data_IF_789487417961
#
_entry.id   IF_789487417961
#
_cell.length_a   1.000
_cell.length_b   1.000
_cell.length_c   1.000
_cell.angle_alpha   90.00
_cell.angle_beta   90.00
_cell.angle_gamma   90.00
#
_symmetry.space_group_name_H-M   'P 1'
#
loop_
_entity.id
_entity.type
_entity.pdbx_description
1 polymer ?
#
# COMPACT_ATOMS: atom_id res chain seq x y z
N UNK A 1 17.59 5.00 13.84
CA UNK A 1 16.65 6.34 13.25
C UNK A 1 15.41 5.42 12.06
N UNK A 2 14.59 6.02 12.83
CA UNK A 2 13.25 5.59 12.14
C UNK A 2 13.28 6.02 10.23
N UNK A 3 13.43 5.31 9.25
CA UNK A 3 13.78 5.56 8.11
C UNK A 3 12.01 6.53 7.68
N UNK A 4 12.42 7.68 6.89
CA UNK A 4 11.29 8.70 6.66
C UNK A 4 10.67 7.71 5.66
N UNK A 5 9.21 7.58 5.76
CA UNK A 5 8.32 6.67 5.13
C UNK A 5 8.12 7.78 3.54
N UNK A 6 8.74 7.47 2.57
CA UNK A 6 8.39 8.39 1.41
C UNK A 6 8.56 7.11 0.17
N UNK A 7 7.34 6.68 -0.55
CA UNK A 7 7.25 6.25 -2.07
C UNK A 7 8.77 6.38 -2.49
N UNK A 8 9.84 6.04 -3.41
CA UNK A 8 10.41 6.48 -4.63
C UNK A 8 9.12 7.35 -5.72
N UNK A 9 9.83 8.66 -6.15
CA UNK A 9 8.71 9.31 -7.08
C UNK A 9 8.30 8.90 -8.03
N UNK A 10 9.53 8.01 -8.80
CA UNK A 10 9.50 7.15 -9.70
C UNK A 10 9.01 6.06 -9.42
N UNK A 11 7.97 4.88 -9.97
CA UNK A 11 7.95 3.84 -9.58
C UNK A 11 8.87 2.72 -10.62
N UNK A 12 8.75 1.60 -10.33
CA UNK A 12 9.85 0.93 -11.00
C UNK A 12 9.98 0.65 -12.59
N UNK A 13 8.80 1.44 -13.07
CA UNK A 13 8.70 1.44 -14.67
C UNK A 13 9.19 3.02 -14.91
N UNK A 14 9.63 3.25 -14.27
CA UNK A 14 9.75 5.21 -14.22
C UNK A 14 9.06 5.70 -14.43
N UNK A 15 7.57 5.65 -13.75
CA UNK A 15 6.74 6.29 -14.61
C UNK A 15 6.59 7.07 -12.77
N UNK A 16 6.25 8.58 -12.99
CA UNK A 16 5.93 9.67 -11.88
C UNK A 16 4.80 9.49 -11.45
N UNK A 17 5.07 9.32 -9.90
CA UNK A 17 4.04 8.74 -9.33
C UNK A 17 2.50 10.44 -9.05
N UNK A 18 3.15 11.41 -9.65
CA UNK A 18 2.28 12.98 -9.99
C UNK A 18 1.42 12.57 -11.34
N UNK A 19 2.46 12.69 -11.78
CA UNK A 19 1.55 12.80 -13.39
C UNK A 19 1.59 11.87 -14.65
N UNK A 20 2.05 10.82 -13.93
CA UNK A 20 2.03 9.71 -15.14
C UNK A 20 2.70 9.77 -16.42
N UNK A 21 3.69 10.52 -16.32
CA UNK A 21 4.90 10.00 -17.11
C UNK A 21 6.12 9.73 -16.48
N UNK A 22 6.53 9.05 -17.88
CA UNK A 22 7.95 8.39 -17.63
C UNK A 22 8.81 9.30 -17.71
N UNK A 23 10.36 9.15 -17.09
CA UNK A 23 10.89 9.67 -16.88
C UNK A 23 10.89 11.41 -16.48
N UNK A 24 10.20 11.14 -15.79
CA UNK A 24 9.41 12.89 -15.70
C UNK A 24 10.86 13.71 -14.80
N UNK A 25 11.25 14.83 -15.41
CA UNK A 25 12.06 15.64 -14.84
C UNK A 25 11.60 16.97 -14.49
N UNK A 26 10.26 17.44 -14.09
CA UNK A 26 9.41 18.28 -13.86
C UNK A 26 9.83 19.19 -12.99
N UNK A 27 10.39 20.45 -12.57
CA UNK A 27 10.65 21.06 -11.29
C UNK A 27 9.29 21.18 -10.63
N UNK A 28 7.95 21.42 -10.86
CA UNK A 28 6.97 20.84 -10.44
C UNK A 28 6.61 19.79 -9.23
N UNK A 29 6.94 18.37 -10.39
CA UNK A 29 6.93 17.12 -9.59
C UNK A 29 8.24 16.69 -8.58
N UNK A 30 9.32 17.44 -8.41
CA UNK A 30 10.39 17.20 -8.14
C UNK A 30 9.86 17.90 -6.59
N UNK A 31 9.24 19.23 -6.55
CA UNK A 31 8.92 20.10 -5.26
C UNK A 31 8.05 19.69 -5.06
N UNK A 32 7.23 18.89 -5.59
CA UNK A 32 6.18 18.21 -4.56
C UNK A 32 6.27 17.04 -4.17
N UNK A 33 7.16 16.29 -4.60
CA UNK A 33 7.49 15.03 -4.15
C UNK A 33 8.27 15.45 -2.36
N UNK A 34 9.31 16.05 -3.26
CA UNK A 34 10.27 16.94 -1.75
C UNK A 34 9.17 17.11 -0.49
N UNK A 35 8.55 18.28 -0.43
CA UNK A 35 7.06 18.54 0.36
C UNK A 35 6.34 17.55 1.14
N UNK A 36 6.02 16.76 -0.05
CA UNK A 36 5.15 15.82 0.60
C UNK A 36 5.61 15.00 1.78
N UNK A 37 4.51 14.71 2.98
CA UNK A 37 4.41 14.04 4.22
C UNK A 37 3.83 12.59 3.27
N UNK A 38 4.49 11.34 4.03
CA UNK A 38 3.70 10.19 3.35
C UNK A 38 3.40 9.29 5.23
N UNK A 39 2.61 8.67 5.24
CA UNK A 39 1.99 7.42 5.71
C UNK A 39 2.01 5.91 5.35
N UNK A 40 1.84 4.98 5.94
CA UNK A 40 1.13 3.88 5.82
C UNK A 40 -0.21 4.06 5.79
N UNK A 41 -0.32 3.30 4.88
CA UNK A 41 -2.21 3.23 4.18
C UNK A 41 -3.13 2.49 5.43
N UNK A 42 -4.08 3.57 5.63
CA UNK A 42 -4.68 2.81 6.65
C UNK A 42 -6.36 2.18 6.22
N UNK A 43 -6.03 1.60 4.97
CA UNK A 43 -6.87 0.81 4.39
C UNK A 43 -5.74 -0.69 4.43
N UNK A 44 -4.83 -0.65 3.56
CA UNK A 44 -3.95 -1.88 3.24
C UNK A 44 -2.86 -2.14 4.25
N UNK A 45 -2.49 -1.59 5.43
CA UNK A 45 -1.66 -1.64 6.31
C UNK A 45 -0.03 -1.37 5.83
N UNK A 46 -0.05 -1.14 4.63
CA UNK A 46 1.04 -0.95 3.63
C UNK A 46 1.64 -1.86 3.03
N UNK A 47 0.56 -2.74 2.65
CA UNK A 47 0.93 -3.86 1.94
C UNK A 47 0.76 -3.91 0.49
N UNK A 48 0.08 -2.51 0.25
CA UNK A 48 -0.03 -2.22 -1.22
C UNK A 48 -0.32 -3.08 -2.17
N UNK A 49 -1.56 -3.94 -2.03
CA UNK A 49 -1.89 -5.04 -2.78
C UNK A 49 -2.22 -4.87 -4.00
N UNK A 50 -2.49 -4.83 -4.76
CA UNK A 50 -3.41 -4.86 -6.40
C UNK A 50 -4.08 -6.08 -6.51
N UNK A 51 -5.07 -6.68 -5.10
CA UNK A 51 -6.05 -7.29 -5.61
C UNK A 51 -6.88 -7.57 -6.51
N UNK A 52 -7.76 -8.67 -7.02
CA UNK A 52 -8.86 -7.87 -8.30
C UNK A 52 -10.11 -7.34 -7.39
N UNK A 53 -10.30 -7.50 -6.36
CA UNK A 53 -11.68 -6.95 -5.13
C UNK A 53 -11.04 -5.57 -4.68
N UNK A 54 -10.15 -5.12 -4.10
CA UNK A 54 -9.94 -4.37 -3.09
C UNK A 54 -8.27 -3.35 -3.68
N UNK A 55 -8.54 -2.80 -5.14
CA UNK A 55 -7.36 -2.07 -5.28
C UNK A 55 -7.30 -0.70 -4.46
N UNK A 56 -6.36 -0.94 -3.52
CA UNK A 56 -6.27 0.43 -3.13
C UNK A 56 -5.57 1.33 -3.76
N UNK A 57 -6.35 2.72 -3.30
CA UNK A 57 -5.79 3.79 -3.69
C UNK A 57 -4.29 4.45 -2.99
N UNK A 58 -3.48 3.65 -2.86
CA UNK A 58 -2.41 4.16 -2.25
C UNK A 58 -1.18 4.10 -3.34
N UNK A 59 -0.30 4.64 -3.25
CA UNK A 59 1.00 4.71 -3.70
C UNK A 59 1.65 3.45 -3.24
N UNK A 60 1.67 2.33 -3.55
CA UNK A 60 2.03 0.67 -3.21
C UNK A 60 2.40 0.72 -1.59
N UNK A 61 0.67 1.01 -0.68
CA UNK A 61 1.38 1.15 0.87
C UNK A 61 1.12 2.42 1.86
N UNK A 62 1.49 3.34 1.01
CA UNK A 62 1.83 4.92 1.35
C UNK A 62 0.83 5.57 0.76
N UNK A 63 0.14 6.40 1.55
CA UNK A 63 -0.76 7.73 1.54
C UNK A 63 -0.33 9.02 1.60
N UNK A 64 -0.37 9.95 0.82
CA UNK A 64 0.34 11.18 1.30
C UNK A 64 -0.38 11.52 2.45
N UNK A 65 0.25 12.32 3.90
CA UNK A 65 -0.24 12.70 4.77
C UNK A 65 -1.48 14.02 4.36
N UNK A 66 -2.70 13.96 4.87
CA UNK A 66 -3.55 15.29 4.32
C UNK A 66 -3.55 16.19 6.18
N UNK A 67 -3.59 17.55 6.70
CA UNK A 67 -4.15 17.94 7.64
C UNK A 67 -4.87 17.18 8.43
N UNK A 68 -6.18 16.44 7.76
CA UNK A 68 -6.98 15.83 8.64
C UNK A 68 -6.35 14.28 9.40
N UNK A 69 -5.20 13.67 9.00
CA UNK A 69 -4.28 12.40 9.42
C UNK A 69 -4.61 13.03 11.54
N UNK A 70 -5.14 11.84 11.98
CA UNK A 70 -5.47 11.94 13.60
C UNK A 70 -3.91 11.24 13.54
N UNK A 71 -3.23 12.17 14.37
CA UNK A 71 -1.79 11.94 15.24
C UNK A 71 -1.96 10.45 15.56
N UNK A 72 -2.83 10.05 15.83
CA UNK A 72 -2.81 8.11 16.76
C UNK A 72 -2.69 7.38 15.14
N UNK A 73 -3.40 7.63 14.36
CA UNK A 73 -3.51 6.76 13.13
C UNK A 73 -1.58 6.73 12.67
N UNK A 74 -0.93 7.61 13.00
CA UNK A 74 0.64 7.91 12.82
C UNK A 74 1.33 6.66 13.64
N UNK A 75 0.56 5.88 14.71
CA UNK A 75 1.06 5.88 15.72
C UNK A 75 0.11 4.24 15.52
N UNK A 76 -0.23 3.40 14.99
CA UNK A 76 -1.18 2.84 15.20
C UNK A 76 -0.08 1.46 14.68
N UNK A 77 -0.66 0.40 15.90
CA UNK A 77 0.69 -1.26 15.44
C UNK A 77 0.35 -1.34 14.33
N UNK A 78 1.11 -1.40 13.30
CA UNK A 78 0.89 -2.13 12.16
C UNK A 78 0.85 -3.97 11.88
N UNK A 79 0.33 -4.72 11.07
CA UNK A 79 0.46 -6.13 11.17
C UNK A 79 2.01 -6.10 10.53
N UNK A 80 2.28 -7.38 10.66
CA UNK A 80 3.83 -7.80 10.43
C UNK A 80 3.61 -8.73 8.81
N UNK A 81 1.96 -9.36 9.02
CA UNK A 81 1.81 -10.14 7.96
C UNK A 81 -0.16 -9.64 7.50
N UNK A 82 -0.39 -10.02 6.26
CA UNK A 82 -1.87 -9.35 5.72
C UNK A 82 -2.79 -10.85 6.29
N UNK A 83 -3.78 -10.51 6.72
CA UNK A 83 -4.81 -10.97 7.30
C UNK A 83 -5.53 -11.87 6.38
N UNK A 84 -5.59 -12.11 5.25
CA UNK A 84 -5.77 -12.67 4.42
C UNK A 84 -4.65 -13.74 4.16
N UNK A 85 -3.42 -13.62 4.70
CA UNK A 85 -2.95 -15.04 4.41
C UNK A 85 -2.82 -16.13 5.14
N UNK A 86 -3.57 -15.69 6.12
CA UNK A 86 -3.84 -16.04 7.25
C UNK A 86 -5.51 -17.61 7.20
N UNK A 87 -6.01 -17.29 6.22
CA UNK A 87 -7.08 -18.13 6.08
C UNK A 87 -6.96 -19.26 5.45
N UNK A 88 -6.69 -20.66 5.10
CA UNK A 88 -6.48 -21.64 4.57
C UNK A 88 -7.47 -21.56 3.51
N UNK A 89 -7.06 -21.41 2.33
CA UNK A 89 -7.76 -21.06 1.39
C UNK A 89 -8.57 -22.48 0.45
N UNK A 90 -8.33 -23.59 1.20
CA UNK A 90 -8.76 -25.33 1.00
C UNK A 90 -8.94 -25.69 1.66
N UNK A 91 -10.36 -25.82 2.59
CA UNK A 91 -10.62 -26.83 3.65
C UNK A 91 -11.54 -27.66 2.68
N UNK A 92 -10.87 -28.24 1.85
CA UNK A 92 -10.96 -30.06 0.95
C UNK A 92 -12.09 -30.35 2.07
N UNK A 93 -13.52 -30.42 2.30
CA UNK A 93 -14.20 -31.46 2.89
C UNK A 93 -14.21 -32.28 1.92
N UNK A 94 -13.57 -33.90 3.03
CA UNK A 94 -13.44 -34.52 2.37
C UNK A 94 -14.72 -35.68 1.87
N UNK A 95 -14.96 -35.82 0.55
CA UNK A 95 -16.07 -36.58 -0.01
C UNK A 95 -15.95 -37.79 1.02
N UNK A 96 -17.19 -38.25 1.22
CA UNK A 96 -17.34 -39.09 2.03
C UNK A 96 -17.48 -40.49 1.49
N UNK A 97 -16.57 -41.02 1.82
CA UNK A 97 -16.42 -42.45 1.00
C UNK A 97 -17.89 -43.55 0.99
N UNK A 98 -18.44 -43.92 -0.10
CA UNK A 98 -20.10 -44.02 -0.24
C UNK A 98 -20.11 -45.87 0.78
N UNK A 99 -20.76 -45.23 1.34
CA UNK A 99 -21.46 -46.67 1.84
C UNK A 99 -21.89 -47.86 1.43
N UNK A 100 -21.12 -49.10 1.03
CA UNK A 100 -21.84 -49.68 0.16
C UNK A 100 -23.37 -50.42 1.02
#
# INVERSE_FOLDING_TARGET
>A
MAATLRPLRLNFAQVCIWCGYRWCASARCIGLHERSVWIVCMDCDGFGVLGPLDACHCVHGLMEATPAVDPAELRRPLPVYRPEDDEPEFMVTPRPAGRS
#
